data_IF_748742470724
#
_entry.id   IF_748742470724
#
_cell.length_a   1.000
_cell.length_b   1.000
_cell.length_c   1.000
_cell.angle_alpha   90.00
_cell.angle_beta   90.00
_cell.angle_gamma   90.00
#
_symmetry.space_group_name_H-M   'P 1'
#
loop_
_entity.id
_entity.type
_entity.pdbx_description
1 polymer ?
#
# COMPACT_ATOMS: atom_id res chain seq x y z
N UNK A 1 17.87 -7.78 12.74
CA UNK A 1 18.24 -6.96 11.86
C UNK A 1 18.03 -6.95 10.18
N UNK A 2 18.21 -8.34 9.80
CA UNK A 2 19.16 -8.76 8.32
C UNK A 2 17.22 -8.95 7.75
N UNK A 3 16.53 -9.44 8.53
CA UNK A 3 15.15 -9.74 8.25
C UNK A 3 13.98 -8.01 7.44
N UNK A 4 13.99 -7.13 8.58
CA UNK A 4 13.95 -5.80 8.43
C UNK A 4 14.90 -4.81 7.13
N UNK A 5 16.26 -5.22 6.90
CA UNK A 5 16.54 -5.11 5.53
C UNK A 5 15.74 -5.52 4.50
N UNK A 6 16.13 -6.51 4.24
CA UNK A 6 15.34 -7.36 3.30
C UNK A 6 13.69 -6.78 3.06
N UNK A 7 13.18 -6.57 4.01
CA UNK A 7 11.57 -6.16 3.81
C UNK A 7 11.84 -4.86 3.47
N UNK A 8 12.52 -4.01 3.68
CA UNK A 8 12.86 -2.18 3.37
C UNK A 8 13.59 -2.29 2.04
N UNK A 9 14.59 -3.08 1.67
CA UNK A 9 15.15 -3.91 0.19
C UNK A 9 13.81 -3.90 -0.88
N UNK A 10 12.97 -4.95 -0.15
CA UNK A 10 12.01 -5.46 -1.24
C UNK A 10 10.94 -4.43 -1.55
N UNK A 11 10.09 -4.30 -0.03
CA UNK A 11 9.48 -2.50 -0.37
C UNK A 11 9.57 -1.73 -1.52
N UNK A 12 11.26 -1.18 -1.38
CA UNK A 12 11.96 -0.31 -2.09
C UNK A 12 11.64 -0.72 -3.89
N UNK A 13 12.02 -2.15 -4.13
CA UNK A 13 12.06 -2.53 -5.19
C UNK A 13 11.06 -2.66 -5.98
N UNK A 14 9.90 -2.72 -5.13
CA UNK A 14 8.56 -2.81 -5.37
C UNK A 14 8.33 -1.41 -6.32
N UNK A 15 8.85 -0.54 -5.68
CA UNK A 15 8.19 0.74 -6.11
C UNK A 15 9.12 1.68 -7.49
N UNK A 16 10.22 0.91 -7.30
CA UNK A 16 11.35 1.59 -8.43
C UNK A 16 11.05 0.31 -9.77
N UNK A 17 11.03 -0.46 -9.37
CA UNK A 17 10.58 -1.94 -10.49
C UNK A 17 9.41 -1.14 -11.79
N UNK A 18 8.53 -0.68 -11.37
CA UNK A 18 7.42 0.32 -12.19
C UNK A 18 7.87 1.37 -12.51
N UNK A 19 8.36 2.21 -12.01
CA UNK A 19 9.40 3.77 -12.73
C UNK A 19 10.12 3.13 -13.03
N UNK A 20 10.74 2.13 -13.24
CA UNK A 20 11.94 1.62 -14.39
C UNK A 20 11.36 1.12 -15.79
N UNK A 21 10.27 0.44 -15.13
CA UNK A 21 9.33 -0.48 -16.49
C UNK A 21 8.39 0.81 -17.74
N UNK A 22 8.19 1.87 -16.84
CA UNK A 22 7.83 3.07 -17.33
C UNK A 22 8.23 3.71 -18.83
N UNK A 23 9.96 3.79 -18.30
CA UNK A 23 10.73 4.41 -18.93
C UNK A 23 11.32 3.71 -20.38
N UNK A 24 10.91 2.00 -20.10
CA UNK A 24 10.89 1.22 -21.60
C UNK A 24 9.85 1.20 -21.62
N UNK A 25 8.19 1.66 -21.72
CA UNK A 25 7.71 1.71 -22.21
C UNK A 25 6.33 0.24 -21.94
N UNK A 26 6.75 -0.07 -20.96
CA UNK A 26 6.18 -1.80 -20.06
C UNK A 26 4.96 -1.24 -19.52
N UNK A 27 3.83 -1.84 -19.16
CA UNK A 27 2.72 -1.45 -19.30
C UNK A 27 3.07 -1.82 -17.43
N UNK A 28 2.99 -0.89 -16.31
CA UNK A 28 2.97 -1.15 -14.91
C UNK A 28 2.46 -1.88 -14.01
N UNK A 29 1.04 -1.67 -14.72
CA UNK A 29 0.10 -3.02 -13.87
C UNK A 29 0.43 -4.29 -14.48
N UNK A 30 1.20 -4.49 -15.27
CA UNK A 30 1.05 -6.15 -15.72
C UNK A 30 2.68 -6.36 -14.96
N UNK A 31 3.35 -5.56 -14.70
CA UNK A 31 4.26 -5.40 -14.02
C UNK A 31 4.10 -5.85 -12.27
N UNK A 32 3.15 -5.36 -11.67
CA UNK A 32 2.82 -5.55 -10.69
C UNK A 32 2.35 -6.70 -10.19
N UNK A 33 1.25 -6.87 -11.54
CA UNK A 33 0.32 -8.38 -11.78
C UNK A 33 0.78 -9.46 -11.41
N UNK A 34 2.33 -9.39 -12.10
CA UNK A 34 3.28 -10.64 -12.24
C UNK A 34 4.14 -10.64 -11.06
N UNK A 35 4.20 -9.47 -10.21
CA UNK A 35 4.77 -9.50 -8.79
C UNK A 35 3.94 -10.39 -7.82
N UNK A 36 2.91 -10.08 -8.18
CA UNK A 36 1.81 -10.49 -6.85
C UNK A 36 1.54 -12.10 -6.80
N UNK A 37 1.80 -12.18 -8.57
CA UNK A 37 1.64 -13.60 -8.67
C UNK A 37 2.95 -14.56 -8.40
N UNK A 38 3.88 -14.25 -8.80
CA UNK A 38 5.08 -14.86 -8.54
C UNK A 38 5.03 -14.97 -6.59
N UNK A 39 4.79 -14.03 -6.19
CA UNK A 39 4.62 -13.88 -4.33
C UNK A 39 2.89 -14.79 -3.88
N UNK A 40 2.51 -15.09 -4.37
CA UNK A 40 1.09 -15.93 -4.54
C UNK A 40 1.87 -17.68 -4.71
N UNK A 41 2.66 -17.54 -6.06
CA UNK A 41 2.95 -18.54 -5.80
C UNK A 41 4.00 -19.34 -5.32
N UNK A 42 5.03 -18.48 -4.75
CA UNK A 42 6.13 -18.92 -3.70
C UNK A 42 5.41 -19.23 -2.31
N UNK A 43 4.05 -18.53 -2.21
CA UNK A 43 3.74 -18.64 -0.93
C UNK A 43 3.00 -19.81 -0.90
N UNK A 44 2.38 -20.13 -1.71
CA UNK A 44 1.59 -21.48 -2.12
C UNK A 44 2.35 -22.54 -2.67
N UNK A 45 3.73 -22.53 -2.79
CA UNK A 45 4.80 -23.88 -3.16
C UNK A 45 5.37 -23.79 -1.62
N UNK A 46 5.82 -22.85 -0.91
CA UNK A 46 5.82 -22.95 0.58
C UNK A 46 4.99 -23.59 1.88
N UNK A 47 3.85 -23.38 1.15
CA UNK A 47 2.57 -23.57 2.32
C UNK A 47 2.46 -25.46 1.52
N UNK A 48 2.30 -25.28 0.32
CA UNK A 48 2.44 -27.03 -0.10
C UNK A 48 3.33 -28.07 0.43
N UNK A 49 4.99 -27.62 0.61
CA UNK A 49 6.22 -28.00 0.91
C UNK A 49 5.73 -28.16 2.56
N UNK A 50 5.29 -27.19 3.50
CA UNK A 50 4.73 -27.64 4.68
C UNK A 50 4.21 -28.54 5.30
N UNK A 51 2.94 -29.10 4.10
CA UNK A 51 1.92 -29.69 4.24
C UNK A 51 1.13 -29.60 5.61
N UNK A 52 0.82 -28.05 6.05
CA UNK A 52 -0.23 -27.92 7.29
C UNK A 52 -1.56 -28.78 7.52
N UNK A 53 -1.06 -29.16 8.88
CA UNK A 53 -2.97 -29.92 8.89
C UNK A 53 -4.00 -28.74 8.55
N UNK A 54 -4.95 -28.58 7.27
CA UNK A 54 -5.52 -27.76 7.83
C UNK A 54 -6.86 -27.77 8.29
N UNK A 55 -7.57 -27.28 9.32
CA UNK A 55 -8.49 -27.54 10.18
C UNK A 55 -9.78 -26.68 9.54
N UNK A 56 -10.96 -26.31 9.45
CA UNK A 56 -11.77 -25.75 9.69
C UNK A 56 -11.83 -24.52 10.55
N UNK A 57 -11.67 -22.93 10.41
CA UNK A 57 -11.75 -22.20 11.33
C UNK A 57 -12.75 -21.58 12.02
N UNK A 58 -13.16 -22.68 13.58
CA UNK A 58 -14.26 -22.51 14.45
C UNK A 58 -13.83 -20.62 14.77
N UNK A 59 -15.02 -20.20 15.35
CA UNK A 59 -15.08 -19.07 15.51
C UNK A 59 -14.21 -19.02 16.53
N UNK A 60 -14.24 -19.67 17.53
CA UNK A 60 -13.22 -20.00 18.52
C UNK A 60 -11.71 -19.79 18.33
N UNK A 61 -11.37 -19.77 17.49
CA UNK A 61 -9.72 -19.87 16.75
C UNK A 61 -9.44 -18.34 16.72
N UNK A 62 -10.08 -17.18 16.49
CA UNK A 62 -9.96 -15.27 16.38
C UNK A 62 -9.86 -15.55 17.67
N UNK A 63 -10.95 -15.88 18.47
CA UNK A 63 -10.89 -15.53 20.19
C UNK A 63 -8.86 -16.10 20.69
N UNK A 64 -8.50 -17.72 19.83
CA UNK A 64 -7.41 -17.90 20.48
C UNK A 64 -6.16 -17.35 20.13
N UNK A 65 -6.29 -16.85 19.18
CA UNK A 65 -5.22 -16.25 18.32
C UNK A 65 -5.27 -14.71 18.89
N UNK A 66 -6.02 -14.02 19.71
CA UNK A 66 -6.22 -12.89 20.58
C UNK A 66 -5.43 -13.50 21.69
N UNK A 67 -5.60 -13.98 22.63
CA UNK A 67 -6.14 -14.63 23.42
C UNK A 67 -4.46 -15.37 23.99
N UNK A 68 -3.40 -15.70 22.63
CA UNK A 68 -2.35 -16.54 22.52
C UNK A 68 -2.60 -18.08 23.21
N UNK A 69 -3.71 -18.35 22.98
CA UNK A 69 -3.49 -19.12 23.87
C UNK A 69 -4.13 -20.66 22.69
N UNK A 70 -3.08 -20.48 21.21
CA UNK A 70 -3.05 -21.06 20.04
C UNK A 70 -2.04 -22.15 20.47
N UNK A 71 -2.58 -23.54 19.62
CA UNK A 71 -1.23 -24.47 19.79
C UNK A 71 -0.83 -24.90 17.90
N UNK A 72 0.07 -25.37 18.18
CA UNK A 72 1.13 -25.23 17.04
C UNK A 72 0.63 -25.40 15.65
N UNK A 73 -0.21 -26.70 15.13
CA UNK A 73 -0.84 -27.05 14.44
C UNK A 73 -2.58 -26.18 14.63
N UNK A 74 -2.78 -25.14 15.07
CA UNK A 74 -4.20 -24.54 14.90
C UNK A 74 -3.62 -23.43 14.12
N UNK A 75 -2.24 -22.95 14.82
CA UNK A 75 -1.80 -21.16 14.33
C UNK A 75 -1.37 -21.21 12.94
N UNK A 76 -0.96 -22.71 12.47
CA UNK A 76 -0.72 -22.96 10.58
C UNK A 76 -1.71 -22.86 10.21
N UNK A 77 -2.94 -23.40 10.11
CA UNK A 77 -4.19 -23.61 9.63
C UNK A 77 -5.09 -21.88 10.12
N UNK A 78 -5.10 -21.43 10.79
CA UNK A 78 -5.52 -19.83 11.17
C UNK A 78 -4.78 -18.99 9.99
N UNK A 79 -2.93 -19.10 10.12
CA UNK A 79 -2.57 -17.84 9.19
C UNK A 79 -2.69 -18.61 7.70
N UNK A 80 -2.67 -19.68 7.62
CA UNK A 80 -3.60 -20.19 6.04
C UNK A 80 -4.65 -18.99 5.41
N UNK A 81 -5.76 -18.92 6.16
CA UNK A 81 -6.97 -19.24 6.33
C UNK A 81 -7.20 -17.41 6.35
N UNK A 82 -6.50 -16.77 7.14
CA UNK A 82 -6.11 -15.14 7.43
C UNK A 82 -5.70 -14.91 6.23
N UNK A 83 -4.71 -15.25 6.10
CA UNK A 83 -3.63 -14.97 4.64
C UNK A 83 -4.46 -15.13 3.27
N UNK A 84 -5.74 -16.40 2.64
CA UNK A 84 -6.17 -16.18 1.91
C UNK A 84 -7.24 -15.04 2.20
N UNK A 85 -7.85 -14.87 3.07
CA UNK A 85 -9.03 -13.93 3.57
C UNK A 85 -8.25 -12.65 3.08
N UNK A 86 -7.53 -11.81 3.51
CA UNK A 86 -6.63 -10.63 3.52
C UNK A 86 -5.71 -10.59 2.15
N UNK A 87 -5.57 -11.77 1.42
CA UNK A 87 -5.28 -11.95 0.22
C UNK A 87 -6.37 -11.78 -0.99
N UNK A 88 -7.33 -11.87 -0.85
CA UNK A 88 -8.41 -11.52 -1.51
C UNK A 88 -9.21 -10.07 -1.04
N UNK A 89 -9.02 -9.50 0.19
CA UNK A 89 -9.33 -8.29 0.23
C UNK A 89 -7.61 -7.28 0.28
N UNK A 90 -7.00 -7.31 -0.15
CA UNK A 90 -6.02 -7.05 -1.13
C UNK A 90 -6.17 -7.00 -2.33
N UNK A 91 -6.61 -7.94 -3.06
CA UNK A 91 -6.93 -8.11 -4.35
C UNK A 91 -8.05 -6.92 -4.50
N UNK A 92 -8.93 -6.92 -3.96
CA UNK A 92 -9.88 -5.74 -4.05
C UNK A 92 -9.74 -4.65 -3.97
N UNK A 93 -8.47 -4.21 -2.72
CA UNK A 93 -8.48 -2.84 -2.57
C UNK A 93 -7.08 -2.21 -4.07
N UNK A 94 -6.72 -3.17 -4.45
CA UNK A 94 -5.49 -3.27 -5.72
C UNK A 94 -6.62 -1.97 -6.54
N UNK A 95 -7.85 -3.17 -7.01
CA UNK A 95 -9.25 -2.66 -8.02
C UNK A 95 -9.79 -1.52 -7.66
N UNK A 96 -10.06 -1.08 -6.33
CA UNK A 96 -10.35 0.07 -5.41
C UNK A 96 -9.33 1.51 -5.28
N UNK A 97 -8.37 1.07 -5.47
CA UNK A 97 -7.13 2.12 -5.75
C UNK A 97 -7.29 2.31 -7.23
N UNK A 98 -7.40 1.35 -8.36
CA UNK A 98 -7.12 1.80 -9.54
C UNK A 98 -8.23 2.69 -10.45
N UNK A 99 -9.39 2.18 -9.51
CA UNK A 99 -10.64 3.30 -9.98
C UNK A 99 -10.60 4.42 -9.27
N UNK A 100 -10.37 4.35 -8.03
CA UNK A 100 -10.24 5.58 -7.01
C UNK A 100 -9.38 6.50 -7.65
N UNK A 101 -7.75 6.40 -8.44
CA UNK A 101 -7.11 7.27 -9.04
C UNK A 101 -7.73 7.57 -10.86
N UNK A 102 -8.58 6.55 -10.97
CA UNK A 102 -9.10 6.63 -12.39
C UNK A 102 -9.90 7.88 -12.28
N UNK A 103 -10.88 8.18 -11.29
CA UNK A 103 -12.00 8.71 -10.83
C UNK A 103 -11.41 10.35 -10.18
N UNK A 104 -10.66 9.96 -9.18
CA UNK A 104 -10.60 11.61 -8.31
C UNK A 104 -8.96 11.72 -8.93
N UNK A 105 -8.55 10.97 -9.21
CA UNK A 105 -6.97 11.63 -9.28
C UNK A 105 -6.28 11.12 -8.13
N UNK A 106 -4.50 10.62 -8.76
CA UNK A 106 -3.43 9.81 -8.19
C UNK A 106 -3.34 10.65 -7.06
N UNK A 107 -3.12 11.78 -6.76
CA UNK A 107 -3.07 12.94 -5.37
C UNK A 107 -3.73 12.96 -4.39
N UNK A 108 -5.19 12.74 -4.75
CA UNK A 108 -6.10 12.61 -3.29
C UNK A 108 -6.32 11.03 -3.17
N UNK A 109 -6.32 10.07 -3.85
CA UNK A 109 -6.12 8.44 -3.50
C UNK A 109 -4.87 8.37 -2.57
N UNK A 110 -3.81 8.56 -2.97
CA UNK A 110 -2.60 8.93 -2.57
C UNK A 110 -2.59 9.10 -0.71
N UNK A 111 -2.95 9.99 -0.73
CA UNK A 111 -3.60 10.80 0.41
C UNK A 111 -4.45 9.82 1.48
N UNK A 112 -5.67 9.65 0.78
CA UNK A 112 -6.44 8.38 1.57
C UNK A 112 -5.56 7.16 1.89
N UNK A 113 -4.62 7.01 0.49
CA UNK A 113 -3.91 5.52 1.13
C UNK A 113 -2.73 5.76 2.32
N UNK A 114 -2.24 7.15 2.45
CA UNK A 114 -1.56 7.61 3.41
C UNK A 114 -2.39 7.42 5.31
N UNK A 115 -3.88 8.03 5.14
CA UNK A 115 -4.58 7.61 6.42
C UNK A 115 -4.91 6.33 6.78
N UNK A 116 -4.50 5.29 5.91
CA UNK A 116 -4.59 3.52 6.17
C UNK A 116 -3.68 3.27 7.16
N UNK A 117 -2.74 4.20 7.37
CA UNK A 117 -1.83 4.29 8.68
C UNK A 117 -2.26 4.81 9.72
N UNK A 118 -3.85 5.41 9.80
CA UNK A 118 -4.30 5.94 11.09
C UNK A 118 -4.99 4.42 11.59
N UNK A 119 -5.35 3.77 10.85
CA UNK A 119 -6.14 2.60 11.47
C UNK A 119 -5.31 1.79 12.42
N UNK A 120 -4.16 1.06 12.14
CA UNK A 120 -2.99 0.15 12.75
C UNK A 120 -3.12 0.96 14.16
N UNK A 121 -2.77 2.40 13.87
CA UNK A 121 -2.01 2.85 15.32
C UNK A 121 -3.48 3.14 15.82
N UNK A 122 -4.51 3.12 15.44
CA UNK A 122 -5.82 3.57 16.55
C UNK A 122 -6.20 1.87 17.36
N UNK A 123 -6.11 0.97 15.92
CA UNK A 123 -6.23 -0.69 16.60
C UNK A 123 -5.42 -0.95 18.00
N UNK A 124 -3.72 -0.48 17.66
CA UNK A 124 -2.82 -0.60 18.49
C UNK A 124 -3.11 -0.18 19.80
N UNK A 125 -3.47 1.32 20.00
CA UNK A 125 -3.92 1.99 20.69
C UNK A 125 -5.06 1.30 22.34
N UNK A 126 -6.53 1.06 21.05
CA UNK A 126 -7.18 0.32 21.49
C UNK A 126 -7.29 -0.94 22.27
N UNK A 127 -6.38 -1.75 21.51
CA UNK A 127 -6.57 -3.37 21.61
C UNK A 127 -5.29 -3.47 22.95
N UNK A 128 -4.30 -2.66 22.86
CA UNK A 128 -2.89 -3.05 23.90
C UNK A 128 -3.40 -1.58 24.87
N UNK A 129 -4.11 -0.71 24.74
CA UNK A 129 -4.07 0.46 25.76
C UNK A 129 -3.03 1.19 26.14
N UNK A 130 -1.85 1.20 25.14
CA UNK A 130 -1.04 2.25 24.77
C UNK A 130 -1.35 3.80 24.74
N UNK A 131 -0.74 4.71 25.21
CA UNK A 131 -1.48 5.94 25.07
C UNK A 131 0.12 6.18 24.37
N UNK A 132 -1.09 6.60 23.00
CA UNK A 132 0.16 7.46 22.17
C UNK A 132 0.77 8.54 22.88
N UNK A 133 2.29 8.84 22.38
CA UNK A 133 2.74 10.02 22.80
C UNK A 133 2.00 11.34 22.61
N UNK A 134 2.16 12.45 23.18
CA UNK A 134 1.39 13.33 22.66
C UNK A 134 1.79 14.39 21.28
N UNK A 135 3.39 14.01 21.38
CA UNK A 135 3.93 14.32 19.69
C UNK A 135 3.27 13.68 18.70
N UNK A 136 2.92 12.24 18.90
CA UNK A 136 2.25 11.18 17.78
C UNK A 136 1.11 11.89 17.75
N UNK A 137 0.18 12.33 19.22
CA UNK A 137 -1.45 13.08 18.51
C UNK A 137 -1.16 13.83 17.55
N UNK A 138 -0.01 14.56 18.47
CA UNK A 138 -0.04 16.27 17.33
C UNK A 138 0.23 15.89 15.78
N UNK A 139 1.02 15.03 15.75
CA UNK A 139 1.49 15.03 14.16
C UNK A 139 0.06 13.93 13.20
N UNK A 140 -1.34 13.22 13.98
CA UNK A 140 -1.85 12.71 13.82
C UNK A 140 -3.36 13.68 13.65
N UNK A 141 -3.40 14.42 14.23
CA UNK A 141 -4.07 15.83 14.44
C UNK A 141 -3.96 16.57 13.09
N UNK A 142 -2.65 17.28 12.96
CA UNK A 142 -1.87 17.41 11.59
C UNK A 142 -2.14 17.11 10.49
N UNK A 143 -2.23 15.63 10.38
CA UNK A 143 -2.42 14.91 9.07
C UNK A 143 -3.78 14.68 8.41
N UNK A 144 -4.81 14.89 9.67
CA UNK A 144 -6.17 15.06 9.53
C UNK A 144 -6.49 16.49 9.26
N UNK A 145 -6.15 17.66 10.04
CA UNK A 145 -6.25 18.91 9.64
C UNK A 145 -5.92 19.04 7.85
N UNK A 146 -4.83 18.77 7.72
CA UNK A 146 -4.59 18.84 5.74
C UNK A 146 -5.35 18.08 5.38
N UNK A 147 -6.11 17.38 5.73
CA UNK A 147 -7.10 16.58 4.93
C UNK A 147 -8.13 17.26 5.15
N UNK A 148 -8.62 17.53 6.02
CA UNK A 148 -9.70 18.31 5.87
C UNK A 148 -9.70 19.56 5.09
N UNK A 149 -8.85 20.00 5.20
CA UNK A 149 -8.78 21.62 4.21
C UNK A 149 -8.34 20.80 2.97
N UNK A 150 -7.94 20.13 2.50
CA UNK A 150 -8.31 19.44 0.90
C UNK A 150 -9.39 18.87 0.65
N UNK A 151 -10.38 18.48 1.49
CA UNK A 151 -11.13 18.42 1.37
C UNK A 151 -12.51 19.32 1.13
N UNK A 152 -11.89 20.73 2.14
CA UNK A 152 -12.52 21.74 1.97
C UNK A 152 -12.79 22.74 0.96
N UNK A 153 -11.22 22.63 0.35
CA UNK A 153 -11.30 23.41 -1.13
C UNK A 153 -11.37 23.22 -2.39
N UNK A 154 -12.55 23.00 -2.43
CA UNK A 154 -13.49 22.76 -4.13
C UNK A 154 -12.41 22.89 -5.11
N UNK A 155 -12.23 21.88 -5.85
CA UNK A 155 -11.74 21.45 -6.81
C UNK A 155 -10.33 22.19 -7.95
N UNK A 156 -9.58 21.44 -7.84
CA UNK A 156 -8.64 22.14 -9.44
C UNK A 156 -7.99 23.21 -9.56
N UNK A 157 -6.92 23.02 -8.46
CA UNK A 157 -6.08 24.26 -9.32
C UNK A 157 -4.48 24.10 -8.86
N UNK A 158 -4.05 23.00 -8.52
CA UNK A 158 -2.56 22.51 -8.68
C UNK A 158 -1.77 21.32 -9.65
N UNK A 159 -2.02 21.70 -10.61
CA UNK A 159 -1.36 21.14 -11.76
C UNK A 159 -1.27 21.87 -13.12
N UNK A 160 -0.53 23.43 -12.33
CA UNK A 160 0.52 23.51 -13.34
C UNK A 160 1.66 24.53 -11.80
N UNK A 161 2.13 23.97 -11.52
CA UNK A 161 3.00 24.60 -11.06
C UNK A 161 4.47 25.49 -12.65
N UNK A 162 4.09 26.62 -12.74
CA UNK A 162 4.89 26.76 -14.08
C UNK A 162 6.72 26.47 -13.37
N UNK A 163 6.92 25.41 -13.84
CA UNK A 163 8.49 24.82 -13.72
C UNK A 163 9.10 25.54 -15.49
N UNK A 164 8.68 26.96 -15.08
CA UNK A 164 9.49 28.00 -16.02
C UNK A 164 10.74 28.08 -15.70
N UNK A 165 11.54 26.57 -16.04
CA UNK A 165 13.33 26.97 -16.28
C UNK A 165 13.43 27.88 -17.28
N UNK A 166 13.92 29.41 -16.35
CA UNK A 166 14.32 30.17 -17.02
C UNK A 166 15.87 29.12 -17.63
N UNK A 167 16.12 28.47 -18.97
CA UNK A 167 16.66 27.87 -20.08
C UNK A 167 17.47 29.56 -20.16
N UNK A 168 18.86 29.35 -19.68
CA UNK A 168 20.02 30.54 -20.47
C UNK A 168 20.09 30.15 -21.78
N UNK A 169 19.92 30.82 -23.27
CA UNK A 169 20.43 31.18 -23.93
C UNK A 169 20.68 29.62 -24.78
N UNK A 170 19.67 29.69 -26.28
CA UNK A 170 19.83 29.03 -27.25
C UNK A 170 20.17 27.47 -27.24
N UNK A 171 19.13 26.46 -27.61
CA UNK A 171 19.03 25.82 -28.34
C UNK A 171 17.21 25.34 -28.84
N UNK A 172 17.14 25.24 -29.55
CA UNK A 172 15.63 24.53 -30.05
C UNK A 172 15.18 23.37 -29.96
N UNK A 173 14.29 23.03 -28.99
CA UNK A 173 13.70 21.68 -28.79
C UNK A 173 12.65 21.66 -29.23
N UNK A 174 12.02 20.78 -30.14
CA UNK A 174 10.66 20.32 -30.88
C UNK A 174 10.30 20.30 -29.95
N UNK A 175 9.17 20.86 -30.09
CA UNK A 175 7.34 21.23 -29.50
C UNK A 175 6.53 20.05 -29.76
N UNK A 176 6.73 19.22 -28.83
CA UNK A 176 5.85 17.92 -28.38
C UNK A 176 6.18 17.41 -26.92
N UNK A 177 5.74 18.00 -25.72
CA UNK A 177 5.09 16.93 -24.91
C UNK A 177 4.02 16.98 -24.82
N UNK A 178 3.58 15.71 -24.89
CA UNK A 178 2.26 15.22 -24.55
C UNK A 178 1.90 16.00 -23.25
N UNK A 179 0.62 16.48 -22.68
CA UNK A 179 0.08 16.46 -21.60
C UNK A 179 1.07 15.56 -20.15
N UNK A 180 1.45 15.80 -19.15
CA UNK A 180 1.52 14.94 -18.00
C UNK A 180 0.45 13.91 -17.60
N UNK A 181 0.36 12.95 -18.28
CA UNK A 181 -0.63 11.46 -17.97
C UNK A 181 0.45 10.42 -17.70
N UNK A 182 1.35 10.69 -16.70
CA UNK A 182 1.91 9.84 -15.47
C UNK A 182 2.94 10.03 -14.82
N UNK A 183 1.77 10.41 -13.42
CA UNK A 183 2.67 10.54 -12.17
C UNK A 183 2.22 8.99 -11.84
N UNK A 184 3.02 8.15 -11.39
CA UNK A 184 2.58 7.12 -10.88
C UNK A 184 2.70 6.83 -9.84
#
# INVERSE_FOLDING_TARGET
MLFLLGAVGCTSLVNIVPALASRRGWDGRAVLGWNYLASAAAAGLLAALARPALYFPAPGLLAGALSGGMTGPSSMSFAVWFGLFTGVLYLLCLRAVEKSVREKGAGVTTLYQRLGILVPILCSALLWGEVPSPVQLAGLAASVAVMAALWGGGGQRWTCWPFTARSPAGKSWPSAWPPCASCW
#
